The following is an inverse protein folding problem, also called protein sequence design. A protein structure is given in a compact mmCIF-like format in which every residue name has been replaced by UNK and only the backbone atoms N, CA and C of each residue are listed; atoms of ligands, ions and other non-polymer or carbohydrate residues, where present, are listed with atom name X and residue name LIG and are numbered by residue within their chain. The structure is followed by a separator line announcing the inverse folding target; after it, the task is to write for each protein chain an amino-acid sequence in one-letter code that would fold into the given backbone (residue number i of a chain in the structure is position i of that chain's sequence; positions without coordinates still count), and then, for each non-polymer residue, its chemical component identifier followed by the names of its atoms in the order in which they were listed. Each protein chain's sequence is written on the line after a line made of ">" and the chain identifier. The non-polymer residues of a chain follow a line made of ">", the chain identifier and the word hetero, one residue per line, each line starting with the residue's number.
data_IF_568884649705
#
_entry.id   IF_568884649705
#
_cell.length_a   1.000
_cell.length_b   1.000
_cell.length_c   1.000
_cell.angle_alpha   90.00
_cell.angle_beta   90.00
_cell.angle_gamma   90.00
#
_symmetry.space_group_name_H-M   'P 1'
#
loop_
_entity.id
_entity.type
_entity.pdbx_description
1 polymer ?
#
# COMPACT_ATOMS: atom_id res chain seq x y z
N UNK A 1 -21.92 12.63 -6.85
CA UNK A 1 -20.64 13.28 -7.16
C UNK A 1 -21.51 13.58 -8.44
N UNK A 2 -21.08 15.19 -9.00
CA UNK A 2 -21.29 15.94 -9.81
C UNK A 2 -20.03 16.51 -10.37
N UNK A 3 -19.67 16.44 -12.14
CA UNK A 3 -18.64 17.27 -12.85
C UNK A 3 -19.19 17.90 -13.69
N UNK A 4 -18.45 19.53 -13.43
CA UNK A 4 -18.61 20.24 -14.77
C UNK A 4 -17.22 20.84 -15.29
N UNK A 5 -17.45 20.74 -16.60
CA UNK A 5 -16.07 21.27 -17.14
C UNK A 5 -16.34 23.06 -17.75
N UNK A 6 -15.17 23.77 -17.57
CA UNK A 6 -15.70 24.56 -18.58
C UNK A 6 -13.76 25.22 -19.06
N UNK A 7 -13.67 25.96 -19.73
CA UNK A 7 -12.13 26.44 -21.11
C UNK A 7 -12.24 25.47 -21.83
N UNK A 8 -10.79 25.76 -22.59
CA UNK A 8 -10.66 25.49 -23.78
C UNK A 8 -10.07 24.35 -23.75
N UNK A 9 -9.11 24.10 -24.83
CA UNK A 9 -7.85 23.17 -24.87
C UNK A 9 -6.11 23.53 -24.16
N UNK A 10 -6.28 25.37 -23.90
CA UNK A 10 -5.10 26.00 -23.60
C UNK A 10 -5.41 26.01 -21.82
N UNK A 11 -6.37 26.48 -21.58
CA UNK A 11 -6.88 26.57 -19.74
C UNK A 11 -8.26 25.94 -20.15
N UNK A 12 -8.36 24.84 -18.84
CA UNK A 12 -9.55 24.71 -18.67
C UNK A 12 -9.77 24.10 -16.84
N UNK A 13 -10.37 24.61 -16.53
CA UNK A 13 -11.09 24.01 -15.21
C UNK A 13 -12.37 22.84 -15.30
N UNK A 14 -12.08 21.87 -14.19
CA UNK A 14 -13.20 20.63 -13.98
C UNK A 14 -13.47 20.84 -12.88
N UNK A 15 -14.80 21.02 -12.20
CA UNK A 15 -15.30 21.57 -10.95
C UNK A 15 -15.78 19.73 -10.37
N UNK A 16 -15.52 19.36 -9.46
CA UNK A 16 -16.30 18.20 -8.72
C UNK A 16 -16.53 18.51 -7.24
N UNK A 17 -18.10 18.26 -7.57
CA UNK A 17 -18.90 18.03 -6.17
C UNK A 17 -19.72 17.44 -5.94
N UNK A 18 -19.37 17.26 -4.31
CA UNK A 18 -20.04 15.99 -4.06
C UNK A 18 -21.77 16.40 -3.59
N UNK A 19 -21.89 15.46 -3.00
CA UNK A 19 -23.28 14.94 -2.36
C UNK A 19 -23.72 16.66 -1.49
N UNK A 20 -23.12 16.63 -0.54
CA UNK A 20 -23.08 18.07 0.38
C UNK A 20 -22.34 19.54 -0.24
N UNK A 21 -22.39 19.16 -1.69
CA UNK A 21 -21.97 20.69 -2.10
C UNK A 21 -20.55 20.95 -2.00
N UNK A 22 -19.72 19.99 -1.56
CA UNK A 22 -18.20 20.10 -1.55
C UNK A 22 -17.56 19.90 -2.82
N UNK A 23 -16.98 21.59 -3.18
CA UNK A 23 -16.41 21.36 -4.92
C UNK A 23 -15.14 21.41 -4.40
N UNK A 24 -14.16 20.63 -5.32
CA UNK A 24 -12.60 20.30 -5.79
C UNK A 24 -12.46 20.90 -6.79
N UNK A 25 -11.48 22.27 -7.14
CA UNK A 25 -11.38 22.43 -8.27
C UNK A 25 -10.18 21.72 -9.34
N UNK A 26 -10.36 21.37 -10.40
CA UNK A 26 -8.81 20.93 -11.25
C UNK A 26 -8.83 21.63 -12.89
N UNK A 27 -7.88 22.55 -12.22
CA UNK A 27 -7.55 23.42 -13.35
C UNK A 27 -5.95 22.91 -14.18
N UNK A 28 -5.96 23.25 -15.22
CA UNK A 28 -5.12 22.72 -16.19
C UNK A 28 -4.94 23.69 -17.01
N UNK A 29 -3.51 24.43 -17.19
CA UNK A 29 -3.13 25.28 -18.20
C UNK A 29 -2.15 24.54 -19.16
N UNK A 30 -1.99 24.68 -20.19
CA UNK A 30 -0.91 24.73 -21.35
C UNK A 30 -0.34 25.99 -21.76
N UNK A 31 1.73 25.57 -20.77
CA UNK A 31 1.98 27.22 -21.36
C UNK A 31 2.36 27.88 -22.17
N UNK A 32 2.61 28.89 -22.60
CA UNK A 32 3.36 29.37 -24.04
C UNK A 32 4.72 29.06 -24.17
N UNK A 33 5.42 28.66 -23.13
CA UNK A 33 6.99 28.64 -23.42
C UNK A 33 6.97 26.62 -23.22
N UNK A 34 5.68 26.26 -23.27
CA UNK A 34 5.97 24.91 -23.08
C UNK A 34 5.52 24.17 -21.11
N UNK A 35 5.08 22.93 -21.55
CA UNK A 35 5.03 22.35 -20.28
C UNK A 35 3.19 22.48 -19.67
N UNK A 36 3.07 22.35 -18.84
CA UNK A 36 1.45 21.98 -18.09
C UNK A 36 1.91 22.48 -16.50
N UNK A 37 0.95 23.77 -16.39
CA UNK A 37 0.50 23.50 -14.97
C UNK A 37 -0.80 23.50 -14.42
N UNK A 38 -0.72 22.31 -13.93
CA UNK A 38 -2.36 21.94 -12.69
C UNK A 38 -2.48 22.22 -11.20
N UNK A 39 -3.73 22.93 -11.55
CA UNK A 39 -3.92 23.10 -9.87
C UNK A 39 -5.14 22.72 -9.23
N UNK A 40 -4.88 22.17 -8.21
CA UNK A 40 -6.20 21.56 -7.83
C UNK A 40 -6.52 22.08 -6.37
N UNK A 41 -7.23 22.68 -6.26
CA UNK A 41 -7.84 23.74 -5.21
C UNK A 41 -9.06 22.82 -4.92
N UNK A 42 -8.91 22.18 -3.34
CA UNK A 42 -10.09 21.81 -1.89
C UNK A 42 -10.75 22.44 -1.98
N UNK A 43 -12.19 21.93 -1.56
CA UNK A 43 -13.19 23.16 -0.85
C UNK A 43 -13.18 23.75 0.18
N UNK A 44 -12.39 23.78 0.39
CA UNK A 44 -11.54 24.49 1.91
C UNK A 44 -10.54 25.88 1.15
N UNK A 45 -10.39 25.78 0.47
CA UNK A 45 -9.38 26.73 -0.79
C UNK A 45 -8.15 26.51 -0.50
N UNK A 46 -7.51 24.97 -0.17
CA UNK A 46 -6.33 25.13 0.00
C UNK A 46 -5.42 24.45 -1.55
N UNK A 47 -4.55 25.11 -2.07
CA UNK A 47 -4.33 24.98 -3.50
C UNK A 47 -3.01 24.21 -2.96
N UNK A 48 -2.91 22.88 -4.31
CA UNK A 48 -1.52 22.53 -4.92
C UNK A 48 -1.73 22.62 -6.09
N UNK A 49 -0.44 22.93 -6.70
CA UNK A 49 0.01 23.17 -7.72
C UNK A 49 1.44 22.05 -8.19
N UNK A 50 0.92 21.34 -9.92
CA UNK A 50 2.04 20.79 -10.33
C UNK A 50 2.78 21.51 -11.55
N UNK A 51 3.35 21.39 -11.80
CA UNK A 51 3.78 22.10 -12.85
C UNK A 51 4.88 21.55 -13.54
N UNK A 52 4.47 20.39 -14.22
CA UNK A 52 5.20 19.56 -15.49
C UNK A 52 6.18 20.08 -17.24
N UNK A 53 7.38 20.38 -16.43
CA UNK A 53 7.80 20.60 -17.82
C UNK A 53 8.53 19.95 -18.57
N UNK A 54 9.00 20.76 -19.82
CA UNK A 54 9.49 19.79 -21.46
C UNK A 54 10.61 18.86 -20.88
N UNK A 55 11.59 19.25 -20.42
CA UNK A 55 12.26 18.07 -19.44
C UNK A 55 12.04 17.32 -18.58
N UNK A 56 11.25 17.06 -18.86
CA UNK A 56 10.77 15.75 -18.06
C UNK A 56 10.59 15.91 -16.16
N UNK A 57 10.83 16.86 -15.97
CA UNK A 57 10.75 17.83 -14.75
C UNK A 57 9.20 17.61 -14.15
N UNK A 58 8.66 17.70 -12.80
CA UNK A 58 7.45 17.79 -12.08
C UNK A 58 8.01 18.06 -10.97
N UNK A 59 6.94 19.73 -10.59
CA UNK A 59 7.25 20.27 -9.71
C UNK A 59 6.09 20.43 -8.90
N UNK A 60 5.90 19.89 -7.64
CA UNK A 60 4.69 19.74 -6.85
C UNK A 60 4.84 21.34 -5.79
N UNK A 61 3.79 22.39 -5.57
CA UNK A 61 4.37 22.69 -4.45
C UNK A 61 2.40 22.58 -3.50
N UNK A 62 3.03 22.14 -2.46
CA UNK A 62 1.78 22.10 -1.37
C UNK A 62 1.06 23.15 -0.63
N UNK A 63 -0.35 23.16 -0.42
CA UNK A 63 -0.53 24.44 0.15
C UNK A 63 0.29 24.77 1.51
N UNK A 64 1.21 24.21 2.35
CA UNK A 64 2.30 24.36 3.19
C UNK A 64 3.29 24.94 2.87
N UNK A 65 3.45 24.79 1.26
CA UNK A 65 4.55 25.74 1.34
C UNK A 65 5.89 25.06 0.75
N UNK A 66 5.87 23.79 0.87
CA UNK A 66 6.61 22.26 0.66
C UNK A 66 7.10 21.82 -0.66
N UNK A 67 7.82 22.23 -1.28
CA UNK A 67 8.19 21.86 -2.80
C UNK A 67 8.95 20.65 -3.12
N UNK A 68 8.24 19.79 -3.80
CA UNK A 68 8.88 18.36 -4.45
C UNK A 68 9.07 18.71 -5.43
N UNK A 69 10.29 18.33 -6.19
CA UNK A 69 10.92 18.41 -7.73
C UNK A 69 10.96 16.87 -7.67
N UNK A 70 11.07 16.52 -8.73
CA UNK A 70 11.36 15.33 -9.52
C UNK A 70 11.93 15.54 -11.02
N UNK A 71 12.98 14.73 -11.03
CA UNK A 71 13.70 14.58 -12.50
C UNK A 71 13.60 13.48 -12.78
N UNK A 72 13.58 13.26 -14.10
CA UNK A 72 13.74 11.64 -14.94
C UNK A 72 15.02 11.66 -15.81
N UNK A 73 15.70 10.33 -15.88
CA UNK A 73 17.14 10.39 -16.65
C UNK A 73 16.81 8.97 -17.55
N UNK A 74 17.27 9.28 -18.47
CA UNK A 74 17.08 7.81 -19.21
C UNK A 74 17.61 6.40 -18.54
N UNK A 75 17.05 5.49 -18.83
CA UNK A 75 18.11 4.37 -18.20
C UNK A 75 19.28 4.04 -19.46
N UNK A 76 20.08 3.26 -18.52
CA UNK A 76 21.46 3.41 -19.69
C UNK A 76 20.81 2.07 -20.79
N UNK A 77 19.65 1.23 -20.58
CA UNK A 77 19.56 -0.15 -21.07
C UNK A 77 18.24 0.54 -22.32
N UNK A 78 17.06 0.87 -21.48
CA UNK A 78 15.83 1.05 -21.85
C UNK A 78 15.23 2.69 -22.35
N UNK A 79 16.39 3.58 -22.13
CA UNK A 79 16.59 5.01 -21.99
C UNK A 79 15.21 5.72 -21.11
N UNK A 80 14.20 6.41 -21.95
CA UNK A 80 12.93 6.64 -20.82
C UNK A 80 12.05 6.44 -20.66
N UNK A 81 12.10 4.95 -21.44
CA UNK A 81 11.04 3.55 -21.24
C UNK A 81 11.15 3.13 -19.73
N UNK A 82 12.43 3.31 -19.00
CA UNK A 82 12.19 2.59 -17.94
C UNK A 82 13.42 4.12 -17.02
N UNK A 83 12.67 4.88 -16.99
CA UNK A 83 13.43 6.30 -16.61
C UNK A 83 14.09 6.51 -14.86
N UNK A 84 15.08 6.60 -14.68
CA UNK A 84 15.83 7.04 -13.40
C UNK A 84 15.38 8.53 -12.53
N UNK A 85 14.78 8.77 -11.39
CA UNK A 85 14.30 9.09 -10.98
C UNK A 85 15.08 10.19 -9.72
N UNK A 86 15.07 11.24 -9.94
CA UNK A 86 15.68 11.94 -8.78
C UNK A 86 14.81 12.86 -7.91
N UNK A 87 14.71 13.27 -7.05
CA UNK A 87 14.22 13.65 -6.09
C UNK A 87 14.61 14.45 -4.91
N UNK A 88 14.01 15.93 -4.93
CA UNK A 88 14.39 16.81 -3.77
C UNK A 88 12.98 17.47 -3.17
N UNK A 89 12.64 17.51 -1.70
CA UNK A 89 11.60 17.99 -1.24
C UNK A 89 12.41 19.40 -0.49
N UNK A 90 11.85 20.07 -0.37
CA UNK A 90 12.49 21.92 -0.11
C UNK A 90 11.04 22.13 0.99
N UNK A 91 11.37 21.96 2.30
CA UNK A 91 10.35 22.44 3.44
C UNK A 91 9.86 24.11 3.24
N UNK A 92 9.07 25.09 3.69
CA UNK A 92 8.99 26.10 4.13
C UNK A 92 9.90 27.08 4.38
N UNK A 93 10.72 26.32 5.68
CA UNK A 93 11.53 26.74 6.49
C UNK A 93 13.26 26.41 5.88
N UNK A 94 13.33 25.86 4.45
CA UNK A 94 14.37 25.63 4.05
C UNK A 94 15.27 24.43 3.77
N UNK A 95 14.88 23.46 4.39
CA UNK A 95 15.27 22.85 4.91
C UNK A 95 15.14 21.99 3.83
N UNK A 96 16.22 20.64 3.35
CA UNK A 96 16.04 20.05 1.68
C UNK A 96 16.37 18.40 2.45
N UNK A 97 15.69 17.78 1.66
CA UNK A 97 15.88 16.67 1.28
C UNK A 97 15.93 16.37 -0.07
N UNK A 98 17.12 15.33 -0.65
CA UNK A 98 17.72 14.89 -1.46
C UNK A 98 17.54 13.22 -1.88
N UNK A 99 17.27 12.80 -2.88
CA UNK A 99 17.42 11.49 -3.85
C UNK A 99 18.06 11.48 -4.95
N UNK A 100 19.26 10.75 -4.72
CA UNK A 100 19.60 10.58 -6.31
C UNK A 100 19.76 9.17 -6.49
N UNK A 101 19.44 8.68 -8.23
CA UNK A 101 19.30 7.35 -8.47
C UNK A 101 20.16 7.53 -9.88
N UNK A 102 21.31 6.48 -10.14
CA UNK A 102 22.08 6.19 -10.93
C UNK A 102 22.08 4.75 -11.40
N UNK A 103 22.02 4.53 -12.22
CA UNK A 103 22.57 3.06 -12.76
C UNK A 103 23.54 3.39 -13.61
N UNK A 104 24.30 1.93 -13.81
CA UNK A 104 24.95 1.42 -14.91
C UNK A 104 24.87 0.27 -15.00
N UNK A 105 25.25 -0.55 -16.35
CA UNK A 105 25.02 -1.67 -16.90
C UNK A 105 26.25 -1.79 -18.23
N UNK A 106 26.88 -2.94 -17.79
CA UNK A 106 27.81 -3.41 -18.63
C UNK A 106 26.63 -4.40 -19.79
N UNK A 107 26.97 -4.45 -20.98
CA UNK A 107 26.30 -5.30 -22.08
C UNK A 107 27.82 -6.30 -22.68
N UNK A 108 27.62 -7.43 -22.54
CA UNK A 108 28.48 -8.40 -23.43
C UNK A 108 28.21 -7.71 -25.04
N UNK A 109 27.10 -7.49 -25.61
CA UNK A 109 26.99 -6.62 -27.04
C UNK A 109 25.94 -5.56 -26.66
N UNK A 110 26.44 -4.85 -27.19
CA UNK A 110 26.14 -2.85 -27.32
C UNK A 110 24.67 -2.84 -27.60
N UNK A 111 24.16 -3.62 -28.72
CA UNK A 111 23.08 -3.82 -29.82
C UNK A 111 21.89 -4.95 -28.48
N UNK A 112 22.37 -5.84 -27.90
CA UNK A 112 21.24 -6.52 -27.51
C UNK A 112 21.82 -6.20 -25.57
N UNK A 113 20.53 -4.95 -25.49
CA UNK A 113 19.75 -4.67 -24.25
C UNK A 113 19.72 -5.87 -23.12
N UNK A 114 19.38 -7.04 -23.91
CA UNK A 114 19.67 -8.26 -22.67
C UNK A 114 21.05 -9.24 -22.80
N UNK A 115 21.26 -8.40 -23.21
CA UNK A 115 23.29 -8.82 -22.80
C UNK A 115 24.17 -8.80 -21.68
N UNK A 116 23.40 -8.78 -20.96
CA UNK A 116 23.73 -8.06 -19.73
C UNK A 116 24.65 -8.30 -18.64
N UNK A 117 26.04 -8.34 -18.40
CA UNK A 117 27.04 -8.67 -17.98
C UNK A 117 27.23 -8.86 -16.29
N UNK A 118 26.59 -6.97 -16.05
CA UNK A 118 26.62 -6.02 -14.45
C UNK A 118 26.11 -5.16 -14.90
N UNK A 119 25.48 -5.27 -13.70
CA UNK A 119 24.33 -3.86 -13.19
C UNK A 119 24.92 -3.43 -11.93
N UNK A 120 25.04 -2.45 -11.64
CA UNK A 120 25.06 -1.49 -10.09
C UNK A 120 23.98 -0.11 -10.20
N UNK A 121 23.33 -0.39 -9.35
CA UNK A 121 22.94 0.57 -8.84
C UNK A 121 23.30 1.35 -7.84
N UNK A 122 22.70 2.90 -8.26
CA UNK A 122 23.47 3.57 -6.57
C UNK A 122 21.96 4.97 -6.27
N UNK A 123 21.53 4.38 -5.04
CA UNK A 123 20.83 5.42 -4.48
C UNK A 123 21.56 5.70 -3.65
N UNK A 124 21.57 7.50 -3.39
CA UNK A 124 22.00 8.42 -2.54
C UNK A 124 20.90 9.38 -1.80
N UNK A 125 20.81 9.17 -0.73
CA UNK A 125 19.98 9.57 0.29
C UNK A 125 20.53 10.85 1.48
N UNK A 126 20.33 11.91 0.83
CA UNK A 126 21.09 12.97 2.07
C UNK A 126 22.23 12.60 2.07
N UNK A 127 22.85 12.28 1.18
CA UNK A 127 24.44 11.85 1.11
C UNK A 127 25.28 10.84 1.15
N UNK A 128 23.98 9.84 1.72
CA UNK A 128 24.26 8.21 2.32
C UNK A 128 23.80 7.34 1.32
N UNK A 129 25.06 7.13 0.69
CA UNK A 129 25.05 5.74 -0.73
C UNK A 129 24.53 4.43 -0.03
N UNK A 130 23.23 4.21 -0.69
CA UNK A 130 23.08 2.60 -0.82
C UNK A 130 23.53 1.87 -2.15
N UNK A 131 24.27 1.02 -2.40
CA UNK A 131 24.43 0.14 -3.63
C UNK A 131 23.96 -1.47 -3.82
N UNK A 132 23.51 -1.43 -4.89
CA UNK A 132 22.80 -2.73 -5.27
C UNK A 132 23.94 -3.48 -6.50
N UNK A 133 24.37 -4.25 -7.07
CA UNK A 133 25.17 -4.52 -7.34
C UNK A 133 24.51 -6.75 -8.06
N UNK A 134 24.43 -6.58 -9.36
CA UNK A 134 23.61 -7.72 -10.10
C UNK A 134 24.69 -8.37 -10.50
N UNK A 135 24.97 -9.38 -10.57
CA UNK A 135 25.59 -10.13 -11.26
C UNK A 135 25.04 -11.51 -11.79
N UNK A 136 24.39 -11.53 -13.62
CA UNK A 136 23.61 -11.67 -14.21
C UNK A 136 24.08 -13.60 -14.19
N UNK A 137 25.29 -13.79 -13.96
CA UNK A 137 26.13 -15.06 -14.32
C UNK A 137 25.81 -15.75 -13.38
N UNK A 138 25.69 -15.15 -12.18
CA UNK A 138 25.39 -16.06 -10.59
C UNK A 138 23.80 -15.59 -9.98
N UNK A 139 23.14 -14.83 -11.28
CA UNK A 139 21.75 -14.63 -10.53
C UNK A 139 21.48 -13.88 -9.19
N UNK A 140 22.32 -13.04 -9.10
CA UNK A 140 22.72 -12.56 -7.34
C UNK A 140 22.66 -11.43 -7.13
N UNK A 141 22.18 -10.48 -6.36
CA UNK A 141 22.15 -9.31 -5.58
C UNK A 141 23.25 -9.30 -4.65
N UNK A 142 23.68 -8.00 -4.33
CA UNK A 142 24.22 -7.80 -3.14
C UNK A 142 24.33 -6.14 -2.81
N UNK A 143 23.53 -5.94 -2.12
CA UNK A 143 22.94 -4.87 -1.65
C UNK A 143 23.61 -4.46 -0.29
N UNK A 144 24.82 -2.88 -0.35
CA UNK A 144 25.09 -2.35 0.61
C UNK A 144 24.31 -1.41 1.08
N UNK A 145 24.62 -0.81 2.29
CA UNK A 145 23.95 0.13 3.49
C UNK A 145 24.98 0.65 3.20
N UNK A 146 24.51 2.15 3.50
CA UNK A 146 25.82 3.41 3.90
C UNK A 146 26.93 3.02 4.99
N UNK A 147 26.62 2.07 5.82
CA UNK A 147 27.74 1.45 7.04
C UNK A 147 28.11 0.21 6.58
N UNK A 148 27.98 -0.19 5.02
CA UNK A 148 28.77 -1.16 4.54
C UNK A 148 28.51 -2.25 4.76
N UNK A 149 26.52 -2.72 5.66
CA UNK A 149 26.06 -3.91 5.89
C UNK A 149 25.76 -4.42 4.30
N UNK A 150 26.43 -6.13 3.97
CA UNK A 150 25.84 -6.85 2.94
C UNK A 150 24.72 -7.57 3.13
N UNK A 151 23.77 -7.16 2.13
CA UNK A 151 22.61 -8.70 1.85
C UNK A 151 22.89 -8.89 0.63
N UNK A 152 23.39 -10.50 0.51
CA UNK A 152 23.20 -11.00 -0.84
C UNK A 152 21.95 -12.00 -0.57
N UNK A 153 21.44 -12.04 -2.05
CA UNK A 153 20.12 -12.74 -2.52
C UNK A 153 20.44 -13.07 -4.07
N UNK A 154 20.19 -14.54 -3.86
CA UNK A 154 20.62 -15.78 -4.95
C UNK A 154 18.56 -15.50 -5.34
N UNK A 155 18.56 -15.58 -6.91
CA UNK A 155 17.78 -15.41 -7.63
C UNK A 155 17.48 -16.35 -8.31
N UNK A 156 16.45 -17.17 -8.96
CA UNK A 156 16.05 -17.78 -10.02
C UNK A 156 16.08 -17.18 -11.25
N UNK A 157 15.81 -17.98 -12.26
CA UNK A 157 15.29 -17.58 -13.99
C UNK A 157 14.51 -16.65 -13.78
N UNK A 158 13.68 -16.49 -12.70
CA UNK A 158 12.44 -15.95 -13.10
C UNK A 158 12.37 -14.77 -11.83
N UNK A 159 13.15 -14.46 -11.37
CA UNK A 159 13.96 -13.65 -10.41
C UNK A 159 13.17 -13.39 -8.98
N UNK A 160 12.52 -14.98 -8.70
CA UNK A 160 12.26 -14.91 -7.34
C UNK A 160 13.24 -15.40 -6.57
N UNK A 161 13.54 -14.77 -5.35
CA UNK A 161 14.75 -15.19 -4.17
C UNK A 161 14.64 -16.43 -3.95
N UNK A 162 15.36 -17.33 -3.89
CA UNK A 162 15.76 -18.37 -3.51
C UNK A 162 16.87 -18.45 -2.43
N UNK A 163 17.56 -17.63 -1.88
CA UNK A 163 18.41 -17.47 -0.76
C UNK A 163 18.19 -16.08 -0.74
N UNK A 164 18.43 -15.59 1.11
CA UNK A 164 18.91 -14.51 1.35
C UNK A 164 19.54 -14.80 2.14
N UNK A 165 21.18 -13.79 2.27
CA UNK A 165 22.28 -13.70 3.09
C UNK A 165 22.21 -12.80 3.47
N UNK A 166 22.56 -12.38 5.01
CA UNK A 166 22.49 -11.30 5.36
C UNK A 166 23.45 -11.30 6.52
N UNK A 167 24.90 -10.50 7.22
CA UNK A 167 25.48 -10.67 7.50
C UNK A 167 25.75 -10.85 8.90
N UNK A 168 26.00 -11.44 9.60
CA UNK A 168 25.45 -11.76 10.99
C UNK A 168 24.43 -12.43 11.55
N UNK A 169 23.49 -13.26 10.60
CA UNK A 169 22.09 -13.84 10.41
C UNK A 169 22.53 -15.04 9.73
N UNK A 170 21.83 -16.18 9.97
CA UNK A 170 21.41 -17.48 9.44
C UNK A 170 20.99 -17.13 8.48
N UNK A 171 21.39 -17.82 7.14
CA UNK A 171 21.07 -17.84 6.00
C UNK A 171 19.32 -18.48 5.75
N UNK A 172 18.43 -17.44 4.86
CA UNK A 172 17.10 -17.68 4.50
C UNK A 172 16.81 -18.32 3.57
N UNK A 173 16.45 -19.65 3.14
CA UNK A 173 15.80 -20.16 1.86
C UNK A 173 14.37 -20.35 1.33
N UNK A 174 14.44 -19.80 0.27
CA UNK A 174 12.88 -19.89 0.03
C UNK A 174 12.56 -20.89 -1.19
N UNK A 175 11.60 -21.52 -1.12
CA UNK A 175 11.08 -22.50 -1.68
C UNK A 175 9.77 -22.27 -2.24
N UNK A 176 8.90 -22.59 -4.05
CA UNK A 176 8.66 -22.55 -4.48
C UNK A 176 7.73 -23.46 -5.21
N UNK A 177 6.61 -23.44 -5.18
CA UNK A 177 5.68 -24.79 -6.46
C UNK A 177 5.92 -24.44 -7.73
N UNK A 178 5.17 -25.83 -8.59
CA UNK A 178 5.44 -25.51 -9.84
C UNK A 178 4.34 -24.27 -10.93
N UNK A 179 3.66 -23.34 -9.64
CA UNK A 179 3.12 -22.07 -10.39
C UNK A 179 3.62 -20.96 -9.85
N UNK A 180 4.77 -21.22 -9.32
CA UNK A 180 5.03 -20.21 -8.46
C UNK A 180 4.87 -19.11 -7.08
N UNK A 181 4.58 -20.05 -6.43
CA UNK A 181 3.61 -19.85 -5.16
C UNK A 181 5.01 -19.97 -4.31
N UNK A 182 5.00 -19.26 -2.95
CA UNK A 182 5.95 -19.48 -1.64
C UNK A 182 5.63 -20.93 -1.21
N UNK A 183 5.95 -22.13 -0.86
CA UNK A 183 6.05 -23.50 -0.35
C UNK A 183 6.62 -23.08 1.20
N UNK A 184 7.78 -22.94 1.59
CA UNK A 184 8.49 -22.49 2.16
C UNK A 184 9.10 -21.83 2.37
N UNK A 185 9.74 -21.30 3.93
CA UNK A 185 10.61 -20.49 3.95
C UNK A 185 11.41 -20.84 5.33
N UNK A 186 13.39 -21.21 5.17
CA UNK A 186 14.27 -22.19 6.14
C UNK A 186 14.74 -20.89 6.01
N UNK A 187 15.31 -20.84 7.93
CA UNK A 187 16.24 -19.95 8.22
C UNK A 187 17.37 -21.06 9.00
N UNK A 188 18.64 -20.82 8.85
CA UNK A 188 19.37 -21.93 9.74
C UNK A 188 19.40 -23.26 8.78
N UNK A 189 20.13 -23.78 9.61
CA UNK A 189 20.26 -25.40 9.00
C UNK A 189 20.66 -26.48 9.80
N UNK A 190 20.32 -27.96 9.80
CA UNK A 190 20.06 -28.93 10.83
C UNK A 190 19.15 -28.70 12.22
N UNK A 191 19.83 -28.41 13.17
CA UNK A 191 18.96 -29.01 14.39
C UNK A 191 18.51 -27.73 14.64
N UNK A 192 19.10 -26.22 14.17
CA UNK A 192 18.46 -25.26 14.27
C UNK A 192 17.94 -24.42 13.19
N UNK A 193 17.59 -25.32 12.55
CA UNK A 193 16.46 -24.60 11.60
C UNK A 193 14.87 -24.56 11.61
N UNK A 194 14.84 -22.73 11.05
CA UNK A 194 13.13 -22.96 11.52
C UNK A 194 12.60 -22.44 10.11
N UNK A 195 11.80 -23.95 10.07
CA UNK A 195 11.33 -24.20 8.77
C UNK A 195 9.93 -23.31 8.88
N UNK A 196 9.20 -22.03 7.93
CA UNK A 196 7.58 -22.16 8.00
C UNK A 196 7.42 -22.27 6.58
N UNK A 197 6.32 -23.34 6.53
CA UNK A 197 5.88 -24.12 5.24
C UNK A 197 3.77 -23.27 4.93
N UNK A 198 4.22 -23.70 3.67
CA UNK A 198 2.27 -22.61 3.01
C UNK A 198 2.69 -24.21 2.29
N UNK A 199 0.49 -24.30 2.38
CA UNK A 199 0.53 -25.14 1.58
C UNK A 199 -0.98 -24.56 0.91
N UNK A 200 -1.63 -24.77 -0.57
CA UNK A 200 -2.91 -24.27 -1.61
C UNK A 200 -3.28 -25.22 -1.47
N UNK A 201 -4.86 -25.60 -1.57
CA UNK A 201 -6.06 -25.86 -1.73
C UNK A 201 -5.79 -26.16 -3.73
N UNK A 202 -6.63 -26.83 -4.17
CA UNK A 202 -6.93 -27.25 -6.13
C UNK A 202 -7.11 -25.59 -6.47
N UNK A 203 -7.56 -24.66 -5.83
CA UNK A 203 -8.53 -23.62 -6.23
C UNK A 203 -7.26 -22.45 -6.23
N UNK A 204 -6.10 -22.54 -5.33
CA UNK A 204 -4.81 -22.02 -5.84
C UNK A 204 -5.01 -20.90 -4.65
N UNK A 205 -5.92 -21.00 -2.85
CA UNK A 205 -5.55 -20.49 -2.21
C UNK A 205 -5.02 -20.99 -0.86
N UNK A 206 -4.53 -20.12 0.08
CA UNK A 206 -3.64 -20.70 0.78
C UNK A 206 -4.43 -21.81 1.86
N UNK A 207 -4.29 -23.18 1.68
CA UNK A 207 -5.11 -24.21 2.58
C UNK A 207 -4.43 -24.25 4.22
N UNK A 208 -2.85 -23.97 4.20
CA UNK A 208 -1.91 -24.14 5.92
C UNK A 208 -0.86 -23.40 5.67
N UNK A 209 -0.63 -22.18 6.77
CA UNK A 209 0.32 -22.09 7.10
C UNK A 209 0.49 -22.88 8.25
N UNK A 210 2.17 -23.36 8.62
CA UNK A 210 3.02 -23.86 9.43
C UNK A 210 4.01 -23.43 10.04
N UNK A 211 4.35 -22.86 11.41
CA UNK A 211 4.93 -22.16 11.50
C UNK A 211 6.18 -23.62 11.82
N UNK A 212 7.76 -22.80 12.58
CA UNK A 212 8.99 -23.48 12.82
C UNK A 212 8.68 -24.39 14.51
N UNK A 213 7.41 -24.16 14.80
CA UNK A 213 7.50 -25.08 16.33
C UNK A 213 6.51 -26.45 15.95
N UNK A 214 5.95 -26.53 14.38
CA UNK A 214 4.64 -27.68 13.73
C UNK A 214 3.54 -26.73 14.39
N UNK A 215 3.10 -25.68 14.44
CA UNK A 215 2.13 -24.96 14.56
C UNK A 215 1.24 -24.58 13.36
N UNK A 216 -0.03 -25.22 13.06
CA UNK A 216 -0.55 -24.93 11.48
C UNK A 216 -1.97 -24.47 11.73
N UNK A 217 -2.37 -23.36 10.72
CA UNK A 217 -3.42 -22.66 11.01
C UNK A 217 -3.67 -23.49 9.67
N UNK A 218 -5.17 -23.46 9.55
CA UNK A 218 -5.87 -24.18 8.14
C UNK A 218 -7.13 -22.89 7.93
N UNK A 219 -7.48 -23.26 6.25
CA UNK A 219 -8.58 -22.22 6.09
C UNK A 219 -9.37 -23.30 5.79
N UNK A 220 -10.58 -22.25 5.31
CA UNK A 220 -11.49 -22.93 4.22
C UNK A 220 -12.06 -22.12 3.76
N UNK A 221 -12.94 -21.88 2.55
CA UNK A 221 -12.97 -20.91 1.60
C UNK A 221 -14.28 -21.51 0.71
N UNK A 222 -15.14 -20.29 0.49
CA UNK A 222 -16.50 -20.62 0.04
C UNK A 222 -15.99 -20.53 -1.80
N UNK A 223 -16.76 -20.02 -2.46
CA UNK A 223 -16.56 -21.21 -4.15
C UNK A 223 -16.27 -19.34 -4.36
N UNK A 224 -16.06 -18.48 -3.86
CA UNK A 224 -15.77 -17.25 -4.23
C UNK A 224 -14.33 -16.54 -3.58
N UNK A 225 -13.81 -17.32 -3.05
CA UNK A 225 -12.69 -17.31 -2.55
C UNK A 225 -12.95 -16.66 -0.76
N UNK A 226 -13.71 -16.07 -0.35
CA UNK A 226 -13.46 -15.81 0.92
C UNK A 226 -13.32 -16.88 2.01
N UNK A 227 -12.86 -16.51 3.17
CA UNK A 227 -12.26 -17.42 4.20
C UNK A 227 -13.86 -17.60 5.03
N UNK A 228 -14.31 -18.86 4.98
CA UNK A 228 -15.57 -19.32 5.77
C UNK A 228 -14.95 -19.68 7.18
N UNK A 229 -13.78 -20.15 6.83
CA UNK A 229 -13.42 -21.11 8.78
C UNK A 229 -11.49 -21.06 8.46
N UNK A 230 -11.47 -20.42 9.70
CA UNK A 230 -9.68 -20.73 10.18
C UNK A 230 -9.41 -21.77 11.25
N UNK A 231 -8.97 -22.98 11.27
CA UNK A 231 -8.69 -23.94 12.41
C UNK A 231 -7.31 -23.67 12.49
N UNK A 232 -6.96 -22.97 14.21
CA UNK A 232 -6.14 -22.37 15.15
C UNK A 232 -4.83 -23.94 15.11
N UNK A 233 -4.16 -23.62 15.62
CA UNK A 233 -3.40 -24.98 16.34
C UNK A 233 -3.73 -25.89 16.94
N UNK A 234 -4.10 -25.14 18.00
CA UNK A 234 -5.11 -26.55 19.09
C UNK A 234 -6.65 -26.70 18.30
N UNK A 235 -6.71 -26.73 17.50
CA UNK A 235 -8.15 -27.44 16.68
C UNK A 235 -9.10 -26.38 16.64
N UNK A 236 -9.13 -25.55 17.69
CA UNK A 236 -10.50 -24.20 17.68
C UNK A 236 -10.64 -23.73 16.81
N UNK A 237 -12.06 -23.33 16.32
CA UNK A 237 -12.30 -22.74 15.05
C UNK A 237 -12.77 -21.19 14.94
N UNK A 238 -12.28 -20.60 14.13
CA UNK A 238 -12.69 -19.02 13.90
C UNK A 238 -14.34 -19.18 12.52
N UNK A 239 -15.19 -18.50 12.69
CA UNK A 239 -16.19 -18.88 11.42
C UNK A 239 -16.43 -17.80 11.06
N UNK A 240 -16.36 -17.66 9.52
CA UNK A 240 -16.87 -16.15 9.36
C UNK A 240 -18.15 -16.30 8.10
N UNK A 241 -19.04 -15.39 8.25
CA UNK A 241 -19.93 -15.33 7.25
C UNK A 241 -20.47 -13.94 6.65
N UNK A 242 -20.85 -14.43 5.55
CA UNK A 242 -20.27 -12.95 4.30
C UNK A 242 -21.98 -12.70 4.03
N UNK A 243 -22.82 -11.11 4.00
CA UNK A 243 -23.55 -11.00 2.93
C UNK A 243 -23.41 -10.75 1.45
N UNK A 244 -24.36 -10.79 0.85
CA UNK A 244 -24.73 -10.91 -1.07
C UNK A 244 -23.57 -10.12 -1.19
N UNK A 245 -23.31 -8.94 -0.82
CA UNK A 245 -21.82 -7.82 -1.31
C UNK A 245 -20.44 -8.18 -0.80
N UNK A 246 -21.15 -9.24 0.09
CA UNK A 246 -19.26 -9.83 0.48
C UNK A 246 -18.59 -9.12 1.46
N UNK A 247 -19.48 -8.24 2.12
CA UNK A 247 -18.69 -7.57 3.75
C UNK A 247 -19.29 -8.86 4.61
N UNK A 248 -18.31 -8.97 5.58
CA UNK A 248 -18.36 -10.01 6.49
C UNK A 248 -19.76 -9.68 7.86
N UNK A 249 -20.89 -10.46 7.53
CA UNK A 249 -22.01 -10.84 8.39
C UNK A 249 -22.21 -11.06 9.81
N UNK A 250 -20.86 -12.39 9.85
CA UNK A 250 -20.43 -12.51 11.42
C UNK A 250 -19.11 -12.98 11.41
N UNK A 251 -18.63 -13.18 12.71
CA UNK A 251 -17.28 -13.73 13.03
C UNK A 251 -17.76 -14.67 14.21
N UNK A 252 -17.42 -15.92 14.22
CA UNK A 252 -17.74 -16.76 15.62
C UNK A 252 -16.45 -17.12 16.16
N UNK A 253 -15.69 -16.52 17.13
CA UNK A 253 -15.17 -17.09 17.97
C UNK A 253 -14.78 -18.12 18.68
N UNK A 254 -13.78 -18.77 18.51
CA UNK A 254 -13.96 -20.41 19.16
C UNK A 254 -14.27 -20.19 20.85
N UNK A 255 -15.40 -20.88 20.50
CA UNK A 255 -16.57 -21.63 21.69
C UNK A 255 -16.85 -20.55 22.26
N UNK A 256 -17.45 -19.34 21.50
CA UNK A 256 -17.80 -18.14 22.03
C UNK A 256 -19.42 -17.86 20.79
N UNK A 257 -20.12 -16.87 21.80
CA UNK A 257 -21.16 -16.94 20.72
C UNK A 257 -21.02 -16.32 19.32
N UNK A 258 -21.68 -15.23 18.23
CA UNK A 258 -20.95 -14.58 16.95
C UNK A 258 -21.35 -13.25 17.51
N UNK A 259 -20.29 -12.73 16.50
CA UNK A 259 -20.37 -11.09 16.84
C UNK A 259 -20.95 -10.98 15.45
N UNK A 260 -21.98 -10.24 15.01
CA UNK A 260 -22.86 -9.56 13.67
C UNK A 260 -22.64 -8.52 13.01
N UNK A 261 -22.81 -7.99 11.97
CA UNK A 261 -22.31 -7.21 11.77
C UNK A 261 -23.30 -6.97 10.40
N UNK A 262 -23.59 -5.42 10.32
CA UNK A 262 -24.84 -4.73 9.47
C UNK A 262 -23.86 -3.80 8.40
N UNK A 263 -24.80 -3.49 7.43
CA UNK A 263 -24.15 -2.28 6.58
C UNK A 263 -25.36 -1.40 5.88
N UNK A 264 -24.91 -0.44 5.24
CA UNK A 264 -25.18 0.34 5.12
C UNK A 264 -25.12 0.10 2.87
N UNK A 265 -26.56 0.78 2.33
CA UNK A 265 -26.46 0.44 1.04
C UNK A 265 -25.24 0.32 0.50
N UNK A 266 -24.32 1.29 0.89
CA UNK A 266 -22.95 1.46 -0.11
C UNK A 266 -21.58 0.95 0.70
N UNK A 267 -22.41 0.03 1.33
CA UNK A 267 -20.82 -1.13 1.99
C UNK A 267 -20.41 -0.31 3.47
N UNK A 268 -21.16 0.61 4.37
CA UNK A 268 -20.68 1.40 5.40
C UNK A 268 -21.04 0.34 6.16
N UNK A 269 -20.29 0.33 7.46
CA UNK A 269 -20.81 -0.25 8.60
C UNK A 269 -21.89 0.29 9.24
N UNK A 270 -22.98 -0.43 9.30
CA UNK A 270 -24.04 0.47 9.91
C UNK A 270 -24.14 0.21 11.59
N UNK A 271 -24.12 -1.34 12.29
CA UNK A 271 -23.91 -1.60 13.20
C UNK A 271 -23.28 -2.89 13.44
N UNK A 272 -22.50 -2.92 14.68
CA UNK A 272 -22.06 -4.08 15.18
C UNK A 272 -22.78 -4.65 16.34
N UNK A 273 -23.03 -5.95 16.23
CA UNK A 273 -23.28 -6.63 17.88
C UNK A 273 -22.68 -7.21 18.04
N UNK A 274 -22.18 -7.30 19.22
CA UNK A 274 -21.63 -8.40 20.15
C UNK A 274 -22.30 -9.75 20.72
N UNK A 275 -21.89 -10.13 21.27
CA UNK A 275 -22.32 -11.85 21.96
C UNK A 275 -23.56 -10.79 23.07
N UNK A 276 -24.69 -11.73 22.87
CA UNK A 276 -25.52 -11.14 24.03
C UNK A 276 -24.93 -11.56 25.16
N UNK A 277 -24.57 -10.51 26.01
CA UNK A 277 -24.17 -10.55 27.62
C UNK A 277 -25.12 -10.52 29.10
N UNK A 278 -26.87 -10.78 28.37
CA UNK A 278 -27.77 -10.62 29.10
C UNK A 278 -28.01 -9.39 29.33
N UNK A 279 -27.79 -8.02 28.63
CA UNK A 279 -28.21 -6.83 28.43
C UNK A 279 -29.25 -6.67 27.44
N UNK A 280 -30.32 -5.98 27.36
CA UNK A 280 -31.96 -6.14 26.59
C UNK A 280 -30.98 -5.08 24.98
N UNK A 281 -30.16 -3.94 24.86
CA UNK A 281 -29.08 -3.58 23.99
C UNK A 281 -28.04 -3.63 24.38
N UNK A 282 -27.35 -3.88 23.30
CA UNK A 282 -25.72 -4.25 23.24
C UNK A 282 -24.78 -3.69 22.26
N UNK A 283 -25.64 -3.53 21.18
CA UNK A 283 -25.25 -2.98 19.77
C UNK A 283 -24.12 -1.66 19.88
N UNK A 284 -23.43 -1.45 18.45
CA UNK A 284 -22.99 -0.21 18.52
C UNK A 284 -23.42 0.35 17.26
N UNK A 285 -23.89 1.71 16.64
CA UNK A 285 -24.54 2.14 15.14
C UNK A 285 -23.67 3.40 15.16
N UNK A 286 -23.29 2.67 14.10
CA UNK A 286 -22.48 3.89 13.24
C UNK A 286 -23.77 4.65 11.77
N UNK A 287 -23.19 6.14 11.77
CA UNK A 287 -24.48 6.76 10.89
C UNK A 287 -23.43 7.47 10.18
N UNK A 288 -23.90 7.62 8.96
CA UNK A 288 -22.81 8.97 7.76
C UNK A 288 -23.55 9.72 6.97
N UNK A 289 -22.48 10.68 6.91
CA UNK A 289 -23.10 11.72 6.11
C UNK A 289 -23.57 11.12 4.44
N UNK A 290 -24.15 12.49 3.77
CA UNK A 290 -24.19 11.81 2.42
C UNK A 290 -22.50 12.06 1.51
N UNK A 291 -21.64 12.12 2.33
CA UNK A 291 -20.16 12.40 1.86
C UNK A 291 -19.25 10.57 2.08
N UNK A 292 -20.36 10.02 2.84
CA UNK A 292 -20.16 8.63 3.55
C UNK A 292 -18.74 8.82 4.57
N UNK A 293 -18.87 10.40 5.52
CA UNK A 293 -18.20 10.62 6.57
C UNK A 293 -18.92 10.26 7.59
N UNK A 294 -18.33 9.67 9.02
CA UNK A 294 -18.98 9.04 10.27
C UNK A 294 -19.47 10.72 10.72
N UNK A 295 -21.06 10.33 11.00
CA UNK A 295 -21.87 11.33 11.50
C UNK A 295 -21.81 11.33 13.36
N UNK A 296 -21.96 10.18 13.25
CA UNK A 296 -21.94 9.97 15.09
C UNK A 296 -21.84 8.44 14.89
N UNK A 297 -21.34 8.12 16.52
CA UNK A 297 -21.79 6.32 16.70
C UNK A 297 -22.34 6.27 18.57
N UNK A 298 -23.29 5.62 18.12
CA UNK A 298 -23.72 5.28 19.27
C UNK A 298 -23.54 3.80 19.98
N UNK A 299 -23.27 4.04 20.96
CA UNK A 299 -22.99 3.30 22.01
C UNK A 299 -23.68 1.89 22.38
N UNK A 300 -23.62 1.03 22.81
CA UNK A 300 -24.72 0.22 23.61
C UNK A 300 -25.27 0.91 24.85
N UNK A 301 -24.68 1.93 25.68
CA UNK A 301 -25.16 2.19 26.91
C UNK A 301 -26.11 3.38 26.40
N UNK A 302 -26.72 3.90 24.87
CA UNK A 302 -27.34 4.85 24.27
C UNK A 302 -26.47 6.25 24.25
N UNK A 303 -25.11 5.97 24.81
CA UNK A 303 -24.65 7.30 25.01
C UNK A 303 -24.09 7.65 23.49
N UNK A 304 -23.69 9.01 22.74
CA UNK A 304 -23.50 8.99 21.24
C UNK A 304 -21.82 10.16 21.52
N UNK A 305 -21.54 9.60 20.40
CA UNK A 305 -20.22 10.23 19.49
C UNK A 305 -20.00 11.27 18.79
N UNK A 306 -20.20 12.19 18.46
CA UNK A 306 -20.66 12.62 17.31
C UNK A 306 -18.94 13.37 16.90
N UNK A 307 -19.26 13.35 15.51
CA UNK A 307 -18.11 14.10 14.50
C UNK A 307 -18.61 15.56 14.02
N UNK A 308 -17.76 16.32 14.03
CA UNK A 308 -17.80 17.83 13.11
C UNK A 308 -17.06 17.91 12.22
N UNK A 309 -17.06 18.51 11.39
CA UNK A 309 -16.02 18.64 9.97
C UNK A 309 -16.47 20.17 9.41
N UNK A 310 -15.21 20.59 8.78
CA UNK A 310 -15.11 21.56 8.37
C UNK A 310 -15.95 21.55 6.98
N UNK A 311 -16.17 22.82 6.20
CA UNK A 311 -16.59 23.22 5.12
C UNK A 311 -15.38 22.41 3.87
N UNK A 312 -14.18 21.73 4.12
CA UNK A 312 -13.95 20.97 3.27
C UNK A 312 -13.82 19.62 3.41
N UNK A 313 -14.17 19.06 4.76
CA UNK A 313 -15.04 17.83 5.12
C UNK A 313 -13.33 17.29 5.96
N UNK A 314 -12.85 17.89 6.62
CA UNK A 314 -11.58 17.69 7.73
C UNK A 314 -12.65 17.76 8.83
N UNK A 315 -12.31 16.73 9.69
CA UNK A 315 -12.77 16.67 11.16
C UNK A 315 -11.98 17.64 11.99
N UNK A 316 -12.62 18.66 12.11
CA UNK A 316 -12.45 19.90 13.58
C UNK A 316 -12.43 19.31 15.00
N UNK A 317 -13.82 18.40 15.29
CA UNK A 317 -13.59 17.90 16.49
C UNK A 317 -14.63 16.93 16.47
N UNK A 318 -14.73 15.63 17.97
CA UNK A 318 -15.07 14.80 18.09
C UNK A 318 -15.83 15.23 19.50
N UNK A 319 -17.36 15.20 19.14
CA UNK A 319 -18.20 15.33 21.00
C UNK A 319 -17.84 13.93 21.86
N UNK A 320 -17.56 14.05 22.91
CA UNK A 320 -17.74 12.62 23.86
C UNK A 320 -18.89 12.76 24.49
N UNK A 321 -19.87 11.93 25.16
CA UNK A 321 -20.67 11.57 25.53
C UNK A 321 -20.20 12.04 27.04
N UNK A 322 -21.08 12.98 27.55
CA UNK A 322 -20.79 13.30 29.13
C UNK A 322 -21.37 12.36 29.78
N UNK A 323 -20.76 11.67 30.74
CA UNK A 323 -20.89 10.30 32.04
C UNK A 323 -22.19 11.44 32.63
#
# INVERSE_FOLDING_TARGET
>A
LSLTRSGDNQLYTVDATTALNRTSRFRVENLLAGGNLRTVTDPNGLVNTTLLGLDNSRTITSPDGTVTRTTQYPDPRFGLQAPLSNLTVTTPNGLVSTLTTTRSATLSDPDDIFSLTAMVDMLILNGRAFASVYDPALLKFTDTTPEGRQTVSFIDSQGRILKEQVSGLEDTDFSYDVRGRLTSVAQGAGASERLSSISYNPNGFVASVTDPLNRSVQFQYDPTGRVTKQILPDLREINFTYDANGNVSSITPPGRPAHDFQYTQVDLESEYRPPAIGLPEHRTQFFYDLDKKPTSIVRPDGLSIAFNYDVGGRLINFVLPRG
#
